data_IF_811619984676
#
_entry.id   IF_811619984676
#
_cell.length_a   1.000
_cell.length_b   1.000
_cell.length_c   1.000
_cell.angle_alpha   90.00
_cell.angle_beta   90.00
_cell.angle_gamma   90.00
#
_symmetry.space_group_name_H-M   'P 1'
#
loop_
_entity.id
_entity.type
_entity.pdbx_description
1 polymer ?
#
# COMPACT_ATOMS: atom_id res chain seq x y z
N UNK A 1 0.20 -12.31 62.07
CA UNK A 1 -0.84 -12.87 60.85
C UNK A 1 -0.26 -11.67 59.89
N UNK A 2 0.17 -11.41 59.34
CA UNK A 2 0.21 -10.47 57.73
C UNK A 2 -0.36 -11.27 56.89
N UNK A 3 -1.03 -10.74 56.02
CA UNK A 3 -1.44 -10.75 54.71
C UNK A 3 -0.87 -10.54 53.46
N UNK A 4 0.00 -11.19 52.87
CA UNK A 4 0.63 -10.84 51.98
C UNK A 4 -0.53 -10.76 50.88
N UNK A 5 -1.07 -9.43 50.05
CA UNK A 5 -1.38 -9.40 49.49
C UNK A 5 -0.31 -9.94 48.26
N UNK A 6 -0.80 -10.51 47.14
CA UNK A 6 -0.63 -11.05 45.71
C UNK A 6 -0.74 -10.30 44.55
N UNK A 7 -0.04 -9.39 44.20
CA UNK A 7 -0.62 -8.63 42.93
C UNK A 7 -0.48 -9.17 41.80
N UNK A 8 -1.32 -10.29 41.13
CA UNK A 8 -0.79 -10.81 39.66
C UNK A 8 -0.13 -9.52 38.58
N UNK A 9 1.10 -9.16 38.53
CA UNK A 9 1.56 -8.87 37.36
C UNK A 9 1.24 -9.49 36.52
N UNK A 10 0.35 -8.26 35.07
CA UNK A 10 -0.24 -8.33 34.32
C UNK A 10 1.14 -8.60 33.25
N UNK A 11 1.40 -9.62 33.11
CA UNK A 11 2.49 -9.95 31.84
C UNK A 11 1.93 -8.77 31.05
N UNK A 12 2.33 -8.05 30.64
CA UNK A 12 2.13 -7.24 29.22
C UNK A 12 2.95 -8.15 28.21
N UNK A 13 2.23 -8.52 26.90
CA UNK A 13 3.56 -9.38 26.13
C UNK A 13 4.09 -7.93 25.92
N UNK A 14 5.50 -8.33 25.50
CA UNK A 14 6.15 -7.09 25.36
C UNK A 14 6.39 -7.60 23.46
N UNK A 15 6.26 -6.57 23.18
CA UNK A 15 6.19 -6.85 21.14
C UNK A 15 7.45 -6.86 21.07
N UNK A 16 7.21 -8.14 20.38
CA UNK A 16 8.60 -8.97 19.80
C UNK A 16 8.37 -8.14 18.37
N UNK A 17 10.11 -7.09 18.33
CA UNK A 17 10.36 -6.73 16.84
C UNK A 17 10.33 -7.86 15.98
N UNK A 18 10.67 -8.62 16.29
CA UNK A 18 10.57 -10.14 14.92
C UNK A 18 9.21 -10.44 14.43
N UNK A 19 8.17 -10.25 15.26
CA UNK A 19 6.82 -10.79 15.02
C UNK A 19 6.06 -9.84 14.01
N UNK A 20 5.79 -10.76 12.76
CA UNK A 20 4.58 -10.35 12.25
C UNK A 20 2.98 -9.77 13.20
N UNK A 21 2.68 -8.85 13.30
CA UNK A 21 1.51 -8.34 14.14
C UNK A 21 0.30 -7.80 12.88
N UNK A 22 -0.79 -7.66 13.44
CA UNK A 22 -1.91 -7.19 12.81
C UNK A 22 -1.65 -5.75 12.71
N UNK A 23 -0.93 -4.72 13.11
CA UNK A 23 -0.17 -3.55 13.05
C UNK A 23 0.54 -3.60 11.46
N UNK A 24 1.56 -4.49 11.40
CA UNK A 24 2.50 -4.53 10.52
C UNK A 24 1.73 -5.12 9.33
N UNK A 25 0.71 -5.99 8.89
CA UNK A 25 -0.53 -5.94 8.15
C UNK A 25 -0.92 -4.55 7.57
N UNK A 26 -1.63 -4.31 8.21
CA UNK A 26 -2.43 -2.63 7.85
C UNK A 26 -1.50 -1.66 7.78
N UNK A 27 -0.16 -1.62 8.06
CA UNK A 27 0.90 -0.28 7.18
C UNK A 27 1.14 -1.10 6.03
N UNK A 28 0.97 -2.47 5.96
CA UNK A 28 1.20 -2.87 4.44
C UNK A 28 0.87 -2.09 3.39
N UNK A 29 2.02 -1.80 2.47
CA UNK A 29 1.35 -1.37 0.85
C UNK A 29 1.64 -2.44 0.21
N UNK A 30 0.68 -2.85 -0.89
CA UNK A 30 1.11 -3.65 -2.51
C UNK A 30 1.31 -2.89 -3.57
N UNK A 31 1.98 -3.29 -4.11
CA UNK A 31 2.55 -3.00 -5.30
C UNK A 31 2.13 -4.14 -6.52
N UNK A 32 1.00 -3.32 -7.42
CA UNK A 32 0.65 -4.61 -8.38
C UNK A 32 0.32 -3.65 -9.81
N UNK A 33 0.05 -4.77 -10.25
CA UNK A 33 -0.54 -4.52 -11.85
C UNK A 33 -0.19 -3.41 -12.65
N UNK A 34 1.89 -3.56 -12.38
CA UNK A 34 2.40 -3.29 -13.45
C UNK A 34 2.29 -3.62 -15.17
N UNK A 35 2.08 -2.30 -15.62
CA UNK A 35 2.22 -2.18 -17.42
C UNK A 35 3.49 -1.40 -17.80
N UNK A 36 3.81 -1.87 -18.63
CA UNK A 36 5.05 -1.69 -19.52
C UNK A 36 4.33 -0.65 -20.58
N UNK A 37 5.02 0.94 -20.67
CA UNK A 37 5.06 1.33 -21.81
C UNK A 37 5.51 0.68 -23.34
N UNK A 38 4.52 1.58 -24.34
CA UNK A 38 4.72 1.00 -25.57
C UNK A 38 6.36 1.04 -26.18
N UNK A 39 6.40 2.09 -25.77
CA UNK A 39 8.69 2.36 -25.92
C UNK A 39 9.28 1.80 -25.42
N UNK A 40 8.96 1.43 -24.23
CA UNK A 40 9.50 0.50 -23.09
C UNK A 40 10.10 1.07 -22.25
N UNK A 41 9.87 2.78 -22.36
CA UNK A 41 10.94 3.38 -21.51
C UNK A 41 10.55 3.81 -19.43
N UNK A 42 8.98 3.61 -19.35
CA UNK A 42 8.36 3.80 -18.58
C UNK A 42 7.24 2.02 -18.22
N UNK A 43 7.54 2.43 -16.50
CA UNK A 43 6.06 1.76 -16.05
C UNK A 43 5.28 2.16 -15.25
N UNK A 44 3.84 2.02 -15.11
CA UNK A 44 2.42 2.60 -14.11
C UNK A 44 2.53 1.36 -13.70
N UNK A 45 2.29 1.90 -12.22
CA UNK A 45 1.58 0.43 -11.42
C UNK A 45 1.00 0.84 -10.42
N UNK A 46 -0.19 0.30 -9.73
CA UNK A 46 -0.92 0.74 -8.69
C UNK A 46 -0.10 0.32 -7.35
N UNK A 47 0.10 1.05 -6.64
CA UNK A 47 -0.01 0.98 -5.28
C UNK A 47 -1.37 1.45 -4.52
N UNK A 48 -1.32 -0.08 -3.16
CA UNK A 48 -2.83 -0.13 -2.68
C UNK A 48 -2.26 -0.07 -0.90
N UNK A 49 -2.88 0.56 -0.13
CA UNK A 49 -2.69 0.12 1.24
C UNK A 49 -4.33 -0.17 2.18
N UNK A 50 -3.98 -0.20 3.50
CA UNK A 50 -5.29 -0.35 4.25
C UNK A 50 -5.63 1.40 4.95
N UNK A 51 -6.51 2.31 4.22
CA UNK A 51 -7.17 2.97 5.02
C UNK A 51 -8.11 2.82 6.41
N UNK A 52 -7.07 3.06 7.58
CA UNK A 52 -7.57 2.02 8.37
C UNK A 52 -9.05 3.28 9.35
N UNK A 53 -8.44 4.23 9.28
CA UNK A 53 -9.20 5.84 9.52
C UNK A 53 -11.04 5.33 8.39
N UNK A 54 -11.06 4.73 7.37
CA UNK A 54 -12.06 4.59 6.16
C UNK A 54 -12.25 2.96 6.14
N UNK A 55 -11.69 2.80 7.04
CA UNK A 55 -12.07 0.56 7.20
C UNK A 55 -12.22 0.14 5.82
N UNK A 56 -11.18 0.59 4.66
CA UNK A 56 -11.38 0.69 3.02
C UNK A 56 -10.02 0.02 2.37
N UNK A 57 -9.84 -0.41 1.60
CA UNK A 57 -8.55 -0.23 0.55
C UNK A 57 -7.99 1.36 -0.41
N UNK A 58 -7.56 1.54 0.09
CA UNK A 58 -7.36 2.93 -1.13
C UNK A 58 -5.93 2.53 -1.94
N UNK A 59 -5.95 3.29 -3.43
CA UNK A 59 -5.41 2.95 -4.43
C UNK A 59 -4.34 4.12 -4.76
N UNK A 60 -3.43 4.00 -4.96
CA UNK A 60 -2.93 5.51 -6.38
C UNK A 60 -1.99 4.83 -7.40
N UNK A 61 -1.98 5.35 -8.51
CA UNK A 61 -1.17 4.93 -9.90
C UNK A 61 0.10 5.72 -9.67
N UNK A 62 1.45 5.47 -9.88
CA UNK A 62 2.66 5.49 -9.80
C UNK A 62 3.28 5.46 -11.29
N UNK A 63 4.11 6.40 -11.41
CA UNK A 63 4.75 5.61 -13.10
C UNK A 63 6.51 6.21 -12.37
N UNK A 64 6.99 5.12 -13.06
CA UNK A 64 8.74 5.11 -12.70
C UNK A 64 9.34 5.20 -14.19
N UNK A 65 10.87 4.74 -14.34
CA UNK A 65 11.46 4.90 -15.30
C UNK A 65 11.58 2.80 -15.54
N UNK A 66 11.84 2.50 -16.76
CA UNK A 66 11.90 1.33 -16.51
C UNK A 66 13.57 0.82 -16.05
N UNK A 67 14.37 1.24 -16.11
CA UNK A 67 15.32 1.12 -14.81
C UNK A 67 14.98 0.93 -13.20
N UNK A 68 13.44 1.22 -13.12
CA UNK A 68 12.93 1.74 -11.48
C UNK A 68 13.11 2.84 -10.81
N UNK A 69 13.88 3.58 -12.01
CA UNK A 69 14.31 5.11 -10.88
C UNK A 69 13.21 5.93 -11.53
N UNK A 70 13.42 7.11 -10.78
CA UNK A 70 12.06 7.98 -11.24
C UNK A 70 10.73 7.95 -10.23
N UNK A 71 10.73 7.16 -9.55
CA UNK A 71 9.34 6.92 -9.11
C UNK A 71 8.54 8.03 -8.63
N UNK A 72 6.95 8.61 -9.19
CA UNK A 72 6.36 9.24 -8.86
C UNK A 72 4.99 8.85 -8.32
N UNK A 73 4.51 9.75 -7.68
CA UNK A 73 2.63 9.46 -7.83
C UNK A 73 1.80 10.29 -9.43
N UNK A 74 1.29 9.30 -9.77
CA UNK A 74 0.44 10.36 -10.51
C UNK A 74 -0.71 10.44 -10.74
N UNK A 75 -1.80 9.59 -10.12
CA UNK A 75 -2.87 9.84 -9.61
C UNK A 75 -4.05 8.93 -8.86
N UNK A 76 -4.85 9.29 -7.61
CA UNK A 76 -5.43 8.42 -7.26
C UNK A 76 -6.33 7.60 -8.18
N UNK A 77 -6.58 6.04 -8.21
CA UNK A 77 -7.10 5.31 -8.65
C UNK A 77 -6.35 3.89 -9.16
N UNK A 78 -6.81 3.13 -9.61
CA UNK A 78 -6.28 1.58 -10.06
C UNK A 78 -6.31 1.28 -11.55
N UNK A 79 -5.77 -0.30 -12.12
CA UNK A 79 -5.97 -0.43 -13.06
C UNK A 79 -5.74 0.41 -14.51
N UNK A 80 -4.14 0.41 -14.26
CA UNK A 80 -3.98 1.89 -15.26
C UNK A 80 -3.21 0.81 -16.80
N UNK A 81 -3.68 1.48 -17.48
CA UNK A 81 -3.45 0.87 -19.10
C UNK A 81 -3.00 1.82 -19.77
N UNK A 82 -1.86 1.61 -20.48
CA UNK A 82 -1.31 2.71 -21.66
C UNK A 82 -1.91 2.76 -22.64
N UNK A 83 -2.21 3.67 -23.77
CA UNK A 83 -2.76 4.02 -24.60
C UNK A 83 -1.71 3.02 -25.72
N UNK A 84 -2.55 2.21 -26.66
CA UNK A 84 -1.37 1.74 -27.74
C UNK A 84 -0.24 2.83 -28.55
N UNK A 85 -0.33 3.72 -28.75
CA UNK A 85 0.52 4.96 -28.20
C UNK A 85 1.71 5.14 -27.65
N UNK A 86 1.34 4.76 -26.53
CA UNK A 86 2.43 5.18 -25.19
C UNK A 86 1.73 7.15 -24.94
N UNK A 87 0.31 7.66 -25.32
CA UNK A 87 0.42 9.33 -25.27
C UNK A 87 -0.06 9.51 -23.92
N UNK A 88 -0.82 7.89 -23.33
CA UNK A 88 -2.17 8.19 -22.61
C UNK A 88 -1.98 6.87 -21.42
N UNK A 89 -2.74 6.93 -20.66
CA UNK A 89 -3.06 6.42 -19.75
C UNK A 89 -4.66 6.54 -19.29
N UNK A 90 -5.28 5.13 -19.58
CA UNK A 90 -6.54 4.74 -18.77
C UNK A 90 -6.80 4.17 -17.41
N UNK A 91 -7.69 4.65 -16.59
CA UNK A 91 -7.45 3.88 -15.34
C UNK A 91 -8.90 4.21 -14.61
N UNK A 92 -9.28 3.68 -13.66
CA UNK A 92 -10.18 3.68 -13.23
C UNK A 92 -9.94 4.68 -11.32
N UNK A 93 -11.48 4.99 -11.61
CA UNK A 93 -11.64 5.91 -10.13
C UNK A 93 -12.88 5.54 -9.24
N UNK A 94 -12.51 6.16 -8.31
CA UNK A 94 -13.87 6.17 -7.65
C UNK A 94 -14.79 7.47 -7.83
N UNK A 95 -15.84 7.19 -8.59
CA UNK A 95 -16.34 8.28 -8.90
C UNK A 95 -16.90 8.90 -7.86
N UNK A 96 -17.58 10.55 -7.74
CA UNK A 96 -18.69 10.91 -6.89
C UNK A 96 -19.76 10.09 -7.38
N UNK A 97 -20.85 10.08 -6.05
CA UNK A 97 -22.19 9.32 -6.08
C UNK A 97 -23.24 10.93 -6.68
#
# INVERSE_FOLDING_TARGET
MALALWSPGVAQETPSPDLLTVDHYLDMERVGDPQISPDGRQIVFARSWVNQLKDRFESSIYVMDADGSRSRFLVEGSSPRWSPDGSRIAYLAEGEP
#
